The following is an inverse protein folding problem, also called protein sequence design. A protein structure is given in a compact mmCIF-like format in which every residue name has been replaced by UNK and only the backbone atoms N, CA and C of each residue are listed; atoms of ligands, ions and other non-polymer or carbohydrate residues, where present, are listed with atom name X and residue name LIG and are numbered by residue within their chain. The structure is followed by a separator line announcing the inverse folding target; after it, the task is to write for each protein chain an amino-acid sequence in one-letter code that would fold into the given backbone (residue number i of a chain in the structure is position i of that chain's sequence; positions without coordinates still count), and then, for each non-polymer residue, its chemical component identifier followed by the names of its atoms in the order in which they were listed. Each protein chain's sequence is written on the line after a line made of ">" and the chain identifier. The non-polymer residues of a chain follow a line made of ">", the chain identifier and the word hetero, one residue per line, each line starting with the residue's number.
data_IF_389468194486
#
_entry.id   IF_389468194486
#
_cell.length_a   1.000
_cell.length_b   1.000
_cell.length_c   1.000
_cell.angle_alpha   90.00
_cell.angle_beta   90.00
_cell.angle_gamma   90.00
#
_symmetry.space_group_name_H-M   'P 1'
#
loop_
_entity.id
_entity.type
_entity.pdbx_description
1 polymer ?
#
# COMPACT_ATOMS: atom_id res chain seq x y z
N UNK A 1 -6.29 -4.35 -10.85
CA UNK A 1 -4.23 -4.50 -10.57
C UNK A 1 -4.12 -6.08 -10.32
N UNK A 2 -3.12 -6.33 -10.36
CA UNK A 2 -2.28 -7.82 -9.61
C UNK A 2 -2.11 -7.36 -8.04
N UNK A 3 -1.89 -6.45 -8.08
CA UNK A 3 -1.74 -5.91 -6.26
C UNK A 3 -3.32 -6.12 -5.67
N UNK A 4 -3.99 -5.22 -5.65
CA UNK A 4 -5.19 -4.90 -6.08
C UNK A 4 -6.17 -6.19 -5.18
N UNK A 5 -5.84 -7.59 -6.54
CA UNK A 5 -6.27 -8.52 -6.00
C UNK A 5 -6.31 -9.45 -5.20
N UNK A 6 -4.52 -9.27 -4.80
CA UNK A 6 -4.15 -9.74 -3.46
C UNK A 6 -4.98 -8.99 -2.10
N UNK A 7 -4.82 -7.76 -2.22
CA UNK A 7 -5.22 -6.85 -1.22
C UNK A 7 -6.91 -7.12 -0.92
N UNK A 8 -7.69 -7.44 -2.09
CA UNK A 8 -9.11 -7.41 -1.69
C UNK A 8 -9.39 -8.60 -1.00
N UNK A 9 -8.24 -9.98 -1.23
CA UNK A 9 -8.62 -11.04 -0.35
C UNK A 9 -8.52 -10.88 1.14
N UNK A 10 -7.73 -9.90 1.71
CA UNK A 10 -8.01 -9.68 2.73
C UNK A 10 -9.17 -9.11 3.35
N UNK A 11 -9.85 -9.29 4.24
CA UNK A 11 -11.19 -8.77 4.97
C UNK A 11 -10.89 -7.66 5.79
N UNK A 12 -9.62 -7.51 6.66
CA UNK A 12 -9.00 -6.06 7.45
C UNK A 12 -8.95 -5.19 6.54
N UNK A 13 -8.13 -5.30 5.23
CA UNK A 13 -8.31 -4.04 4.41
C UNK A 13 -9.12 -3.31 4.21
N UNK A 14 -9.31 -2.48 4.03
CA UNK A 14 -10.24 -1.18 2.26
C UNK A 14 -10.23 -1.20 1.29
N UNK A 15 -11.17 -0.07 0.64
CA UNK A 15 -10.57 -0.66 -0.79
C UNK A 15 -9.77 0.65 -1.71
N UNK A 16 -9.20 1.49 -0.94
CA UNK A 16 -8.35 2.43 -1.16
C UNK A 16 -6.87 1.38 -0.70
N UNK A 17 -5.93 1.92 -1.73
CA UNK A 17 -4.79 1.90 -1.66
C UNK A 17 -3.39 2.72 -2.80
N UNK A 18 -2.61 2.89 -1.66
CA UNK A 18 -1.64 3.90 -2.91
C UNK A 18 -0.30 2.88 -2.91
N UNK A 19 0.24 2.36 -4.04
CA UNK A 19 1.70 2.10 -4.24
C UNK A 19 2.57 3.39 -4.49
N UNK A 20 3.46 3.82 -3.79
CA UNK A 20 4.39 4.38 -3.57
C UNK A 20 5.94 3.84 -4.37
N UNK A 21 6.55 4.31 -4.98
CA UNK A 21 7.52 4.28 -5.83
C UNK A 21 8.48 5.10 -5.37
N UNK A 22 9.57 4.97 -5.07
CA UNK A 22 10.60 6.26 -4.36
C UNK A 22 12.40 5.34 -4.74
N UNK A 23 13.24 6.29 -5.16
CA UNK A 23 14.22 6.24 -5.26
C UNK A 23 14.86 6.50 -4.24
N UNK A 24 15.76 5.57 -3.23
CA UNK A 24 16.00 6.01 -1.98
C UNK A 24 17.23 5.47 -2.12
N UNK A 25 18.87 6.37 -1.84
CA UNK A 25 20.31 5.79 -1.45
C UNK A 25 20.23 5.07 -2.85
N UNK A 26 19.89 5.26 -4.01
CA UNK A 26 20.30 4.84 -5.24
C UNK A 26 19.51 3.45 -5.43
N UNK A 27 19.01 2.80 -4.24
CA UNK A 27 18.26 1.65 -4.43
C UNK A 27 16.55 2.19 -4.87
N UNK A 28 15.66 1.55 -5.74
CA UNK A 28 14.16 1.66 -5.79
C UNK A 28 13.61 0.88 -4.51
N UNK A 29 12.62 1.78 -3.80
CA UNK A 29 12.17 1.15 -2.74
C UNK A 29 10.31 1.27 -3.11
N UNK A 30 9.81 0.14 -3.39
CA UNK A 30 8.30 -0.11 -3.56
C UNK A 30 7.77 -0.14 -2.06
N UNK A 31 6.79 0.94 -1.94
CA UNK A 31 5.94 1.03 -0.43
C UNK A 31 4.55 0.80 -1.04
N UNK A 32 3.76 -0.27 -0.35
CA UNK A 32 2.38 -0.31 -0.41
C UNK A 32 1.69 0.41 0.76
N UNK A 33 1.08 1.52 0.67
CA UNK A 33 0.32 2.13 1.89
C UNK A 33 -1.38 1.21 1.51
N UNK A 34 -1.88 0.91 2.58
CA UNK A 34 -3.68 0.23 2.16
C UNK A 34 -3.90 0.66 3.51
N UNK A 35 -5.25 1.21 3.20
CA UNK A 35 -6.47 1.67 4.81
C UNK A 35 -6.69 0.31 4.98
N UNK A 36 -6.82 0.12 6.40
CA UNK A 36 -7.12 -1.15 7.46
C UNK A 36 -8.49 -0.37 7.83
N UNK A 37 -9.68 -1.22 8.32
CA UNK A 37 -10.78 -1.34 8.67
C UNK A 37 -10.83 -0.60 9.45
N UNK A 38 -11.44 0.42 10.28
CA UNK A 38 -11.29 0.95 11.40
C UNK A 38 -11.69 -0.18 12.70
N UNK A 39 -12.49 -1.02 12.45
CA UNK A 39 -12.95 -2.05 13.47
C UNK A 39 -11.20 -2.91 13.41
N UNK A 40 -10.05 -2.72 12.49
CA UNK A 40 -9.36 -4.07 13.17
C UNK A 40 -7.74 -2.84 13.66
N UNK A 41 -8.10 -1.26 12.94
CA UNK A 41 -7.65 -0.67 13.94
C UNK A 41 -7.13 -0.18 15.14
N UNK A 42 -8.06 -1.36 15.86
CA UNK A 42 -8.01 -1.78 17.51
C UNK A 42 -6.53 -1.38 18.59
N UNK A 43 -5.56 -1.00 17.94
CA UNK A 43 -4.51 -0.58 18.62
C UNK A 43 -3.83 -2.29 19.05
N UNK A 44 -4.37 -3.02 18.63
CA UNK A 44 -3.34 -4.48 18.37
C UNK A 44 -1.97 -4.28 17.57
N UNK A 45 -0.93 -3.91 17.83
CA UNK A 45 0.05 -3.77 17.12
C UNK A 45 0.51 -5.24 16.62
N UNK A 46 0.48 -6.23 17.24
CA UNK A 46 1.03 -7.68 16.94
C UNK A 46 0.24 -7.96 15.56
N UNK A 47 -1.35 -7.68 15.43
CA UNK A 47 -2.05 -8.18 14.80
C UNK A 47 -1.88 -7.28 13.21
N UNK A 48 -1.92 -6.09 13.26
CA UNK A 48 -1.15 -4.98 12.38
C UNK A 48 0.33 -5.86 11.52
N UNK A 49 1.39 -5.94 12.63
CA UNK A 49 2.76 -6.65 12.36
C UNK A 49 2.68 -7.51 11.12
N UNK A 50 1.80 -8.62 11.75
CA UNK A 50 1.44 -10.03 11.16
C UNK A 50 0.58 -9.75 9.57
N UNK A 51 -0.28 -8.71 9.61
CA UNK A 51 -1.50 -8.53 8.46
C UNK A 51 0.24 -7.48 7.74
N UNK A 52 0.61 -6.70 7.58
CA UNK A 52 1.66 -6.01 7.32
C UNK A 52 2.55 -7.36 6.49
N UNK A 53 2.89 -8.27 7.34
CA UNK A 53 4.16 -9.08 6.61
C UNK A 53 3.48 -10.44 5.93
N UNK A 54 2.18 -10.50 5.98
CA UNK A 54 1.00 -11.27 5.49
C UNK A 54 0.78 -10.86 3.88
N UNK A 55 0.63 -9.62 3.78
CA UNK A 55 0.05 -9.15 2.40
C UNK A 55 1.71 -8.68 1.77
N UNK A 56 2.63 -8.37 2.27
CA UNK A 56 3.85 -8.26 1.69
C UNK A 56 4.56 -9.47 1.08
N UNK A 57 3.97 -10.40 1.83
CA UNK A 57 3.85 -12.00 1.22
C UNK A 57 3.73 -12.65 0.01
N UNK A 58 1.97 -12.83 0.29
CA UNK A 58 1.14 -12.56 -0.93
C UNK A 58 1.48 -11.64 -1.96
N UNK A 59 1.90 -10.30 -1.95
CA UNK A 59 2.33 -8.98 -3.19
C UNK A 59 3.57 -9.82 -3.96
N UNK A 60 4.28 -10.24 -2.99
CA UNK A 60 5.95 -10.26 -3.53
C UNK A 60 5.53 -11.55 -4.30
N UNK A 61 4.72 -12.88 -3.76
CA UNK A 61 4.42 -13.83 -4.40
C UNK A 61 4.02 -13.85 -5.87
N UNK A 62 2.96 -12.67 -6.05
CA UNK A 62 2.29 -12.28 -7.03
C UNK A 62 2.94 -11.65 -8.22
N UNK A 63 3.88 -10.67 -7.20
CA UNK A 63 4.46 -9.91 -8.05
C UNK A 63 6.54 -10.28 -8.44
N UNK A 64 6.51 -10.55 -7.50
CA UNK A 64 8.10 -11.10 -7.29
C UNK A 64 9.02 -9.98 -6.95
N UNK A 65 8.86 -9.31 -6.11
CA UNK A 65 9.43 -8.00 -5.69
C UNK A 65 8.25 -7.84 -4.29
N UNK A 66 9.57 -7.36 -3.32
CA UNK A 66 9.36 -7.42 -1.62
C UNK A 66 8.64 -6.05 -1.63
N UNK A 67 7.43 -5.35 -1.53
CA UNK A 67 7.19 -4.09 -1.35
C UNK A 67 6.97 -4.19 0.60
N UNK A 68 7.33 -2.54 0.94
CA UNK A 68 7.28 -2.41 2.14
C UNK A 68 5.82 -2.01 2.17
N UNK A 69 5.32 -2.70 3.62
CA UNK A 69 3.86 -2.43 3.29
C UNK A 69 3.71 -1.63 5.00
N UNK A 70 2.53 -0.89 4.76
CA UNK A 70 2.55 0.66 5.63
C UNK A 70 0.44 0.48 5.52
N UNK A 71 0.44 0.09 6.63
CA UNK A 71 -1.17 0.02 7.09
C UNK A 71 -0.87 1.66 7.33
N UNK A 72 -2.39 2.41 7.18
CA UNK A 72 -2.75 3.52 7.54
C UNK A 72 -4.31 3.50 8.09
N UNK A 73 -4.55 4.64 7.97
CA UNK A 73 -6.16 4.69 8.82
C UNK A 73 -7.14 5.07 7.51
N UNK A 74 -8.47 4.69 7.42
CA UNK A 74 -9.32 4.41 6.32
C UNK A 74 -9.49 6.07 6.18
N UNK A 75 -9.36 6.75 5.10
CA UNK A 75 -9.91 7.80 4.33
C UNK A 75 -8.79 8.65 4.95
N UNK A 76 -7.37 8.44 4.99
CA UNK A 76 -5.99 9.11 5.43
C UNK A 76 -5.59 9.16 3.87
N UNK A 77 -5.59 7.83 2.59
CA UNK A 77 -4.93 8.11 1.60
C UNK A 77 -5.26 9.45 0.90
N UNK A 78 -4.95 10.00 -0.12
CA UNK A 78 -5.45 11.10 -0.86
C UNK A 78 -5.94 10.36 -1.88
N UNK A 79 -7.58 11.38 -1.95
CA UNK A 79 -8.03 10.95 -3.64
C UNK A 79 -8.40 11.86 -4.00
N UNK A 80 -7.49 12.35 -5.47
CA UNK A 80 -7.42 13.31 -6.76
C UNK A 80 -8.91 13.65 -6.69
N UNK A 81 -9.36 14.35 -7.28
CA UNK A 81 -10.55 15.03 -7.89
C UNK A 81 -11.36 14.34 -8.25
N UNK A 82 -12.13 13.56 -7.63
CA UNK A 82 -12.70 12.31 -8.27
C UNK A 82 -12.34 11.28 -8.96
N UNK A 83 -10.74 10.96 -8.76
CA UNK A 83 -9.66 9.62 -9.26
C UNK A 83 -9.31 9.53 -8.31
N UNK A 84 -9.19 8.29 -7.88
CA UNK A 84 -8.62 7.46 -7.12
C UNK A 84 -6.88 7.48 -7.27
N UNK A 85 -5.95 7.75 -6.79
CA UNK A 85 -4.82 7.48 -7.74
C UNK A 85 -3.99 6.63 -6.92
N UNK A 86 -3.69 5.26 -7.46
CA UNK A 86 -2.68 4.03 -7.14
C UNK A 86 -1.56 3.67 -7.10
N UNK A 87 -1.36 4.61 -7.54
CA UNK A 87 0.17 5.03 -8.00
C UNK A 87 0.88 6.08 -8.31
N UNK A 88 1.75 6.14 -7.21
CA UNK A 88 2.76 7.74 -7.10
C UNK A 88 4.04 7.34 -7.20
N UNK A 89 4.34 7.76 -8.85
CA UNK A 89 6.03 7.60 -8.93
C UNK A 89 7.06 8.96 -8.51
N UNK A 90 8.05 8.56 -7.30
CA UNK A 90 8.56 9.55 -7.56
C UNK A 90 9.81 9.41 -7.47
N UNK A 91 10.32 8.49 -8.30
CA UNK A 91 11.53 8.77 -8.85
C UNK A 91 11.89 8.80 -9.29
N UNK A 92 10.66 9.58 -10.65
CA UNK A 92 11.08 10.89 -11.06
C UNK A 92 10.55 12.37 -10.77
N UNK A 93 11.44 13.46 -11.07
CA UNK A 93 10.54 14.87 -10.89
C UNK A 93 9.16 14.83 -11.73
N UNK A 94 8.10 15.40 -10.95
CA UNK A 94 7.46 15.56 -11.51
C UNK A 94 7.44 16.65 -12.69
N UNK A 95 7.62 16.30 -14.17
CA UNK A 95 7.46 16.89 -15.15
C UNK A 95 5.65 17.53 -14.50
N UNK A 96 6.24 19.03 -13.98
CA UNK A 96 5.09 19.98 -14.26
C UNK A 96 5.06 19.90 -15.52
N UNK A 97 3.94 19.44 -16.30
CA UNK A 97 3.77 20.45 -17.72
C UNK A 97 2.68 21.85 -17.23
#
# INVERSE_FOLDING_TARGET
>A
MQIEKVLMRFAEVGNDYLIVVENRNGSDEMQIQVEVQKEWFTGNMEALENLSRKISHEVRDEILVTPAIRLVEPGSLPKSEGKAVRVQDLRKPQESV
#
